data_IF_079093928937
#
_entry.id   IF_079093928937
#
_cell.length_a   1.000
_cell.length_b   1.000
_cell.length_c   1.000
_cell.angle_alpha   90.00
_cell.angle_beta   90.00
_cell.angle_gamma   90.00
#
_symmetry.space_group_name_H-M   'P 1'
#
loop_
_entity.id
_entity.type
_entity.pdbx_description
1 polymer ?
#
# COMPACT_ATOMS: atom_id res chain seq x y z
N UNK A 1 5.20 18.75 -0.43
CA UNK A 1 4.10 18.10 -0.69
C UNK A 1 3.70 17.16 -0.19
N UNK A 2 3.16 16.53 0.51
CA UNK A 2 2.82 14.94 0.94
C UNK A 2 1.32 14.79 -0.68
N UNK A 3 1.81 13.54 -0.90
CA UNK A 3 0.65 13.09 -2.33
C UNK A 3 -0.89 13.02 -1.29
N UNK A 4 -1.45 13.89 -2.45
CA UNK A 4 -3.13 13.89 -2.19
C UNK A 4 -3.89 12.35 -2.61
N UNK A 5 -4.16 11.86 -1.38
CA UNK A 5 -4.94 10.76 -1.41
C UNK A 5 -6.52 10.75 -1.23
N UNK A 6 -7.30 10.06 -2.08
CA UNK A 6 -8.63 9.90 -2.47
C UNK A 6 -9.06 8.63 -2.26
N UNK A 7 -10.68 8.40 -1.58
CA UNK A 7 -10.91 7.70 -1.41
C UNK A 7 -11.36 6.80 -3.00
N UNK A 8 -11.47 5.82 -3.08
CA UNK A 8 -11.50 4.78 -4.39
C UNK A 8 -13.25 4.35 -4.65
N UNK A 9 -13.56 5.03 -6.07
CA UNK A 9 -14.96 4.65 -6.09
C UNK A 9 -15.30 2.68 -5.83
N UNK A 10 -14.11 1.98 -6.22
CA UNK A 10 -14.37 0.70 -6.20
C UNK A 10 -13.08 -0.14 -5.66
N UNK A 11 -13.21 -0.74 -4.57
CA UNK A 11 -12.24 -1.42 -3.98
C UNK A 11 -12.09 -2.56 -4.40
N UNK A 12 -12.31 -3.13 -5.65
CA UNK A 12 -11.43 -3.99 -6.26
C UNK A 12 -10.63 -3.70 -7.72
N UNK A 13 -10.83 -1.98 -7.59
CA UNK A 13 -9.55 -1.64 -8.51
C UNK A 13 -9.19 -0.08 -8.16
N UNK A 14 -8.19 -0.22 -7.03
CA UNK A 14 -8.22 0.94 -6.10
C UNK A 14 -6.38 1.63 -7.19
N UNK A 15 -6.46 2.72 -7.87
CA UNK A 15 -5.69 3.11 -8.54
C UNK A 15 -4.70 3.97 -7.51
N UNK A 16 -3.37 4.25 -8.37
CA UNK A 16 -2.75 5.08 -7.81
C UNK A 16 -2.88 6.33 -7.04
N UNK A 17 -2.09 6.87 -5.73
CA UNK A 17 -3.02 7.30 -4.97
C UNK A 17 -4.51 7.55 -4.44
N UNK A 18 -4.73 6.54 -4.64
CA UNK A 18 -6.48 5.97 -3.88
C UNK A 18 -5.67 4.72 -2.26
N UNK A 19 -7.15 5.37 -1.54
CA UNK A 19 -7.03 4.12 -0.64
C UNK A 19 -8.73 3.48 -0.61
N UNK A 20 -9.05 2.69 -0.22
CA UNK A 20 -10.68 1.84 0.30
C UNK A 20 -10.45 1.24 1.40
N UNK A 21 -11.69 0.56 1.88
CA UNK A 21 -12.04 -0.29 3.14
C UNK A 21 -12.91 -1.06 2.57
N UNK A 22 -12.71 -2.21 2.62
CA UNK A 22 -13.83 -3.28 2.51
C UNK A 22 -13.22 -4.65 2.49
N UNK A 23 -13.72 -6.06 2.90
CA UNK A 23 -13.62 -7.61 3.11
C UNK A 23 -12.72 -7.58 2.28
N UNK A 24 -12.89 -7.38 1.11
CA UNK A 24 -11.16 -7.21 0.42
C UNK A 24 -11.23 -6.62 -0.84
N UNK A 25 -9.92 -5.85 -1.07
CA UNK A 25 -9.74 -5.35 -1.69
C UNK A 25 -8.50 -5.13 -2.58
N UNK A 26 -8.38 -4.86 -4.09
CA UNK A 26 -7.56 -4.96 -5.27
C UNK A 26 -7.10 -3.97 -5.70
N UNK A 27 -6.14 -3.57 -6.14
CA UNK A 27 -5.08 -2.88 -6.56
C UNK A 27 -5.14 -2.34 -7.80
N UNK A 28 -4.75 -1.57 -8.95
CA UNK A 28 -5.14 -1.55 -10.02
C UNK A 28 -3.63 -1.86 -10.34
N UNK A 29 -3.07 -2.49 -11.38
CA UNK A 29 -1.68 -3.00 -11.96
C UNK A 29 -0.70 -2.59 -11.80
N UNK A 30 0.56 -2.80 -11.28
CA UNK A 30 1.43 -2.41 -10.37
C UNK A 30 2.45 -2.79 -11.62
N UNK A 31 3.57 -1.37 -11.52
CA UNK A 31 4.32 -1.32 -12.48
C UNK A 31 6.01 -0.39 -11.70
N UNK A 32 5.07 0.12 -11.14
CA UNK A 32 6.62 0.78 -9.72
C UNK A 32 6.07 0.58 -8.56
N UNK A 33 4.36 0.59 -8.02
CA UNK A 33 4.07 0.66 -6.93
C UNK A 33 4.34 -0.13 -5.81
N UNK A 34 3.47 0.21 -4.58
CA UNK A 34 3.14 -0.75 -3.42
C UNK A 34 1.74 -0.54 -3.24
N UNK A 35 1.30 -1.38 -2.54
CA UNK A 35 0.10 -1.52 -1.74
C UNK A 35 0.66 -1.68 -0.07
N UNK A 36 0.05 -0.81 0.45
CA UNK A 36 -0.25 -0.92 1.79
C UNK A 36 -1.78 -1.19 2.30
N UNK A 37 -1.31 -2.60 3.09
CA UNK A 37 -2.79 -2.96 3.56
C UNK A 37 -2.59 -3.50 4.80
N UNK A 38 -3.66 -3.67 5.35
CA UNK A 38 -3.86 -3.42 7.20
C UNK A 38 -5.39 -4.43 7.76
N UNK A 39 -5.63 -4.52 8.74
CA UNK A 39 -6.74 -5.03 8.86
C UNK A 39 -6.95 -3.62 9.71
N UNK A 40 -8.65 -3.40 9.66
CA UNK A 40 -9.22 -2.20 10.59
C UNK A 40 -10.41 -2.69 10.92
N UNK A 41 -11.12 -3.11 12.18
CA UNK A 41 -12.80 -3.15 12.25
C UNK A 41 -13.09 -4.10 11.49
N UNK A 42 -12.54 -4.94 11.46
CA UNK A 42 -12.93 -6.72 10.84
C UNK A 42 -12.73 -6.85 8.80
N UNK A 43 -11.95 -5.13 8.36
CA UNK A 43 -11.66 -5.19 6.84
C UNK A 43 -10.81 -4.49 6.51
N UNK A 44 -10.17 -4.95 5.01
CA UNK A 44 -8.92 -4.52 4.90
C UNK A 44 -9.25 -2.97 4.77
N UNK A 45 -8.42 -2.31 5.20
CA UNK A 45 -7.92 -1.20 4.36
C UNK A 45 -6.52 -0.97 3.84
N UNK A 46 -6.85 -0.69 2.45
CA UNK A 46 -5.80 -0.56 1.80
C UNK A 46 -5.16 1.15 1.05
N UNK A 47 -4.08 1.20 0.46
CA UNK A 47 -3.63 2.52 -0.11
C UNK A 47 -2.61 1.90 -1.13
N UNK A 48 -2.73 2.82 -2.37
CA UNK A 48 -1.98 2.11 -3.46
C UNK A 48 -1.20 3.48 -3.48
N UNK A 49 0.54 2.92 -3.33
CA UNK A 49 1.71 3.79 -3.04
C UNK A 49 2.33 3.75 -4.03
N UNK A 50 2.28 4.62 -5.45
CA UNK A 50 3.32 4.70 -6.39
C UNK A 50 4.68 5.55 -5.93
N UNK A 51 5.63 5.34 -6.50
CA UNK A 51 7.13 5.62 -6.52
C UNK A 51 7.27 6.93 -6.83
N UNK A 52 6.44 7.74 -7.22
CA UNK A 52 6.27 9.15 -7.48
C UNK A 52 4.68 9.28 -8.09
N UNK A 53 4.23 10.69 -8.37
CA UNK A 53 3.19 11.05 -8.83
C UNK A 53 3.45 11.75 -9.75
N UNK A 54 2.61 12.63 -10.77
CA UNK A 54 2.97 12.94 -12.62
C UNK A 54 4.09 14.25 -12.43
N UNK A 55 4.51 14.45 -11.14
CA UNK A 55 5.56 15.51 -11.30
C UNK A 55 7.20 15.35 -10.30
N UNK A 56 6.54 14.08 -8.98
CA UNK A 56 7.63 14.38 -7.92
C UNK A 56 7.86 13.02 -7.30
N UNK A 57 8.92 12.53 -7.09
CA UNK A 57 9.41 10.92 -6.56
C UNK A 57 9.10 11.27 -5.22
N UNK A 58 8.67 10.18 -4.70
CA UNK A 58 8.35 9.89 -3.35
C UNK A 58 9.40 10.38 -2.32
N UNK A 59 8.63 10.91 -1.41
CA UNK A 59 8.99 10.97 -0.12
C UNK A 59 8.81 10.65 1.06
N UNK A 60 9.60 10.95 2.43
CA UNK A 60 9.24 10.50 3.56
C UNK A 60 7.76 11.13 3.90
N UNK A 61 7.44 12.07 3.69
CA UNK A 61 5.98 12.97 4.03
C UNK A 61 4.44 12.20 3.33
N UNK A 62 4.91 11.84 2.39
CA UNK A 62 4.30 11.09 0.93
C UNK A 62 3.79 9.13 1.89
N UNK A 63 4.51 8.91 1.94
CA UNK A 63 4.66 7.14 2.98
C UNK A 63 4.07 8.00 4.63
N UNK A 64 4.47 9.01 5.00
CA UNK A 64 3.69 9.04 6.45
C UNK A 64 1.92 9.03 5.96
N UNK A 65 1.60 10.03 5.18
CA UNK A 65 0.33 10.05 4.83
C UNK A 65 -0.33 9.18 4.54
N UNK A 66 0.31 8.32 4.01
CA UNK A 66 -0.20 6.59 3.45
C UNK A 66 -0.48 5.62 4.65
N UNK A 67 0.77 5.82 5.73
CA UNK A 67 0.52 5.47 6.77
C UNK A 67 -0.66 5.90 7.41
N UNK A 68 -0.95 7.37 7.80
CA UNK A 68 -1.95 7.98 8.38
C UNK A 68 -2.95 6.97 7.98
N UNK A 69 -3.41 7.11 6.94
CA UNK A 69 -4.46 6.50 6.25
C UNK A 69 -4.81 5.04 6.59
N UNK A 70 -3.95 4.39 6.90
CA UNK A 70 -4.18 3.12 7.45
C UNK A 70 -4.84 2.81 8.77
N UNK A 71 -4.61 4.31 9.63
CA UNK A 71 -5.56 4.53 10.79
C UNK A 71 -5.21 3.77 12.02
N UNK A 72 -3.65 3.15 12.25
CA UNK A 72 -3.73 2.44 12.92
C UNK A 72 -4.27 0.65 12.86
N UNK A 73 -4.16 0.65 11.46
CA UNK A 73 -4.52 -1.28 11.37
C UNK A 73 -3.36 -2.01 12.25
N UNK A 74 -4.11 -3.14 12.04
CA UNK A 74 -3.05 -4.03 12.77
C UNK A 74 -2.82 -4.71 11.46
N UNK A 75 -1.83 -5.73 11.68
CA UNK A 75 -1.13 -6.63 10.80
C UNK A 75 -0.59 -6.06 9.49
N UNK A 76 0.07 -4.99 9.55
CA UNK A 76 0.03 -4.38 8.48
C UNK A 76 0.92 -5.30 7.02
N UNK A 77 0.72 -5.39 5.80
CA UNK A 77 1.56 -5.67 4.95
C UNK A 77 1.97 -4.62 4.04
N UNK A 78 2.97 -4.86 3.46
CA UNK A 78 3.19 -4.19 1.81
C UNK A 78 3.68 -5.36 1.05
N UNK A 79 3.04 -4.71 -0.41
CA UNK A 79 2.83 -5.57 -1.32
C UNK A 79 3.31 -5.12 -2.80
N UNK A 80 3.98 -5.35 -3.77
CA UNK A 80 3.99 -4.66 -4.69
C UNK A 80 5.67 -4.81 -4.94
N UNK A 81 6.24 -4.02 -5.94
CA UNK A 81 7.32 -3.70 -6.82
C UNK A 81 8.66 -3.60 -5.59
N UNK A 82 8.61 -4.18 -4.52
CA UNK A 82 9.57 -3.23 -3.60
C UNK A 82 11.27 -3.46 -3.91
N UNK A 83 11.35 -4.60 -5.13
CA UNK A 83 12.73 -4.39 -5.61
C UNK A 83 13.16 -3.16 -6.69
N UNK A 84 11.98 -2.59 -6.52
CA UNK A 84 12.07 -1.37 -7.43
C UNK A 84 11.92 0.13 -6.68
N UNK A 85 11.81 0.23 -5.42
CA UNK A 85 11.72 0.65 -4.24
C UNK A 85 13.14 0.81 -3.55
N UNK A 86 13.60 -0.39 -3.50
CA UNK A 86 14.94 -0.54 -2.98
C UNK A 86 15.89 -0.02 -3.75
N UNK A 87 15.67 -0.21 -4.95
CA UNK A 87 16.88 0.61 -6.40
C UNK A 87 16.68 2.20 -6.16
N UNK A 88 15.93 2.69 -6.31
CA UNK A 88 15.15 3.99 -6.74
C UNK A 88 14.72 5.27 -5.01
N UNK A 89 14.39 4.48 -4.08
CA UNK A 89 14.10 5.24 -2.98
C UNK A 89 14.14 4.64 -1.49
N UNK A 90 15.19 3.61 -1.44
CA UNK A 90 16.04 3.38 -0.33
C UNK A 90 15.48 3.64 0.91
N UNK A 91 15.96 4.95 1.17
CA UNK A 91 15.38 6.10 2.45
C UNK A 91 14.70 5.79 2.77
N UNK A 92 13.69 5.93 1.97
CA UNK A 92 11.83 6.17 1.79
C UNK A 92 11.23 4.89 1.98
N UNK A 93 11.27 3.62 1.18
CA UNK A 93 11.44 2.62 1.69
C UNK A 93 11.53 1.91 3.32
N UNK A 94 12.60 2.17 3.80
CA UNK A 94 13.19 2.01 5.26
C UNK A 94 12.42 2.90 6.11
N UNK A 95 11.80 3.93 5.77
CA UNK A 95 11.26 4.97 6.72
C UNK A 95 9.76 4.28 6.62
N UNK A 96 9.26 3.86 5.70
CA UNK A 96 7.77 2.77 5.92
C UNK A 96 7.84 2.00 6.83
N UNK A 97 8.73 1.01 6.58
CA UNK A 97 9.34 -0.54 7.11
C UNK A 97 9.03 -0.16 8.51
N UNK A 98 9.91 0.96 8.74
CA UNK A 98 10.44 1.37 10.06
C UNK A 98 9.32 1.90 11.07
N UNK A 99 8.31 2.29 10.15
CA UNK A 99 6.63 3.07 11.07
C UNK A 99 5.97 1.86 11.03
N UNK A 100 5.85 1.07 9.82
CA UNK A 100 4.77 0.02 10.72
C UNK A 100 4.94 -0.88 11.20
N UNK A 101 5.57 -1.17 11.99
CA UNK A 101 6.19 -2.23 12.84
C UNK A 101 4.94 -3.01 13.54
N UNK A 102 4.90 -4.50 13.64
CA UNK A 102 5.33 -5.52 12.79
C UNK A 102 4.69 -5.25 11.50
N UNK A 103 5.35 -5.33 10.29
CA UNK A 103 4.89 -5.36 8.64
C UNK A 103 5.48 -6.37 8.21
N UNK A 104 4.53 -7.12 7.58
CA UNK A 104 4.89 -8.18 6.30
C UNK A 104 5.40 -7.53 5.03
N UNK A 105 6.39 -8.32 3.98
CA UNK A 105 6.31 -7.87 2.97
C UNK A 105 6.83 -8.68 1.88
N UNK A 106 5.73 -8.49 0.73
CA UNK A 106 5.74 -9.64 -0.42
C UNK A 106 6.39 -8.44 -1.75
N UNK A 107 7.99 -9.12 -1.93
CA UNK A 107 8.28 -8.49 -3.15
C UNK A 107 7.89 -9.10 -4.00
N UNK A 108 7.23 -8.64 -4.98
CA UNK A 108 6.87 -8.96 -5.84
C UNK A 108 6.89 -7.98 -7.49
N UNK A 109 6.92 -8.58 -8.92
CA UNK A 109 6.92 -7.39 -9.63
C UNK A 109 5.94 -7.01 -10.16
N UNK A 110 5.63 -6.86 -11.57
CA UNK A 110 4.40 -6.39 -12.41
C UNK A 110 2.89 -7.23 -11.71
N UNK A 111 2.51 -6.91 -11.82
CA UNK A 111 0.98 -7.57 -11.88
C UNK A 111 -0.25 -6.73 -11.18
N UNK A 112 -1.39 -7.73 -10.75
CA UNK A 112 -2.21 -7.30 -9.75
C UNK A 112 -3.01 -8.02 -8.57
N UNK A 113 -2.73 -6.93 -7.52
CA UNK A 113 -2.27 -7.83 -5.92
C UNK A 113 -3.16 -7.22 -5.11
N UNK A 114 -3.25 -7.28 -4.17
CA UNK A 114 -4.69 -7.09 -3.33
C UNK A 114 -4.40 -8.15 -2.04
N UNK A 115 -6.10 -7.85 -1.29
CA UNK A 115 -5.66 -8.57 0.37
C UNK A 115 -7.20 -8.31 0.55
N UNK A 116 -7.51 -9.72 1.29
CA UNK A 116 -8.90 -9.97 1.91
C UNK A 116 -8.20 -10.59 3.35
N UNK A 117 -9.50 -9.62 4.43
CA UNK A 117 -9.57 -10.75 5.90
C UNK A 117 -9.23 -11.94 6.24
N UNK A 118 -8.66 -12.55 6.67
CA UNK A 118 -8.59 -13.59 6.98
C UNK A 118 -8.05 -13.98 8.20
N UNK A 119 -8.85 -14.68 9.36
CA UNK A 119 -8.76 -14.62 10.92
C UNK A 119 -7.55 -13.23 11.74
N UNK A 120 -8.13 -12.21 10.94
CA UNK A 120 -7.62 -11.01 11.22
C UNK A 120 -6.32 -10.66 10.92
N UNK A 121 -5.74 -11.21 10.10
CA UNK A 121 -4.75 -10.80 8.76
C UNK A 121 -5.09 -10.52 7.31
N UNK A 122 -4.20 -9.92 7.02
CA UNK A 122 -4.42 -9.50 5.94
C UNK A 122 -3.73 -10.59 4.90
N UNK A 123 -4.63 -11.86 4.19
CA UNK A 123 -4.40 -12.64 2.97
C UNK A 123 -4.45 -12.40 1.81
N UNK A 124 -2.83 -11.81 1.05
CA UNK A 124 -2.62 -11.36 -0.29
C UNK A 124 -2.95 -11.85 -1.31
N UNK A 125 -3.75 -11.54 -2.30
CA UNK A 125 -4.08 -11.97 -3.32
C UNK A 125 -3.84 -11.37 -4.73
N UNK A 126 -3.80 -12.44 -5.85
CA UNK A 126 -3.12 -12.18 -7.02
C UNK A 126 -3.43 -12.39 -8.16
N UNK A 127 -4.09 -11.82 -9.43
CA UNK A 127 -4.12 -12.01 -10.57
C UNK A 127 -3.55 -11.58 -11.72
#
# INVERSE_FOLDING_TARGET
MAFAYTEAQNAQAVAELQWAKADTIMFTKFTSCIGLMGVKDGKVIGVHLPLRDDSNAVTDDDVDAAIALLDGAANPVIIGAISAWEASASGVLKHLVANLKPVEQYALGDGTYGGSVDNGHVDPKYV
#
